data_IF_080987686260
#
_entry.id   IF_080987686260
#
_cell.length_a   1.000
_cell.length_b   1.000
_cell.length_c   1.000
_cell.angle_alpha   90.00
_cell.angle_beta   90.00
_cell.angle_gamma   90.00
#
_symmetry.space_group_name_H-M   'P 1'
#
loop_
_entity.id
_entity.type
_entity.pdbx_description
1 polymer ?
#
# COMPACT_ATOMS: atom_id res chain seq x y z
N UNK A 1 6.30 10.83 -7.70
CA UNK A 1 7.09 10.07 -6.16
C UNK A 1 7.56 11.07 -4.87
N UNK A 2 6.92 12.11 -4.91
CA UNK A 2 7.10 12.43 -3.86
C UNK A 2 5.69 12.65 -2.50
N UNK A 3 4.48 12.15 -3.49
CA UNK A 3 3.38 11.70 -1.85
C UNK A 3 3.58 10.45 -1.55
N UNK A 4 3.76 9.14 -2.55
CA UNK A 4 3.39 8.14 -1.84
C UNK A 4 4.97 7.84 -0.52
N UNK A 5 6.06 8.64 -1.06
CA UNK A 5 7.23 8.63 -0.33
C UNK A 5 7.26 9.25 1.29
N UNK A 6 6.59 10.69 0.97
CA UNK A 6 6.13 11.12 2.28
C UNK A 6 4.84 10.64 2.93
N UNK A 7 4.02 10.19 2.73
CA UNK A 7 3.08 9.27 3.16
C UNK A 7 3.62 7.70 4.19
N UNK A 8 4.64 7.34 3.13
CA UNK A 8 5.40 6.38 3.88
C UNK A 8 6.21 6.67 4.71
N UNK A 9 6.99 7.90 5.21
CA UNK A 9 7.76 8.35 5.98
C UNK A 9 6.60 8.71 7.40
N UNK A 10 5.33 9.32 7.12
CA UNK A 10 4.33 9.60 8.22
C UNK A 10 4.06 8.38 8.94
N UNK A 11 3.43 7.42 7.90
CA UNK A 11 2.96 6.29 8.21
C UNK A 11 3.98 5.48 9.45
N UNK A 12 5.15 5.44 8.82
CA UNK A 12 6.31 4.94 9.69
C UNK A 12 6.97 5.45 10.88
N UNK A 13 6.62 7.25 11.11
CA UNK A 13 6.87 7.67 12.60
C UNK A 13 5.87 7.41 13.34
N UNK A 14 4.66 7.74 12.82
CA UNK A 14 3.54 7.07 13.41
C UNK A 14 3.51 5.73 14.26
N UNK A 15 3.70 5.00 13.06
CA UNK A 15 4.07 3.07 13.83
C UNK A 15 5.04 2.83 14.47
N UNK A 16 6.03 3.82 14.57
CA UNK A 16 7.30 3.80 15.32
C UNK A 16 7.46 4.15 16.67
N UNK A 17 6.46 5.05 16.72
CA UNK A 17 5.45 5.90 18.28
C UNK A 17 4.74 4.75 18.57
N UNK A 18 3.76 4.40 18.08
CA UNK A 18 2.96 3.42 18.71
C UNK A 18 4.06 2.27 19.01
N UNK A 19 4.99 1.71 18.51
CA UNK A 19 5.54 0.80 18.89
C UNK A 19 6.58 0.66 19.91
N UNK A 20 7.11 1.88 20.15
CA UNK A 20 7.86 2.35 21.33
C UNK A 20 7.41 2.52 22.39
N UNK A 21 6.28 3.13 22.36
CA UNK A 21 5.25 3.15 23.64
C UNK A 21 4.67 1.85 24.81
N UNK A 22 4.85 0.94 23.42
CA UNK A 22 4.74 -0.52 24.22
C UNK A 22 5.73 -1.16 23.97
N UNK A 23 6.64 -0.73 24.27
CA UNK A 23 8.24 -1.47 23.78
C UNK A 23 9.51 -1.49 24.43
N UNK A 24 9.30 -0.23 25.33
CA UNK A 24 10.47 0.48 25.55
C UNK A 24 12.04 0.22 26.12
N UNK A 25 12.45 -0.01 25.16
CA UNK A 25 13.90 -0.52 25.92
C UNK A 25 14.27 -1.93 24.87
N UNK A 26 13.25 -2.09 24.09
CA UNK A 26 13.60 -3.35 23.03
C UNK A 26 14.05 -2.99 21.68
N UNK A 27 13.99 -3.62 21.01
CA UNK A 27 14.72 -3.65 19.54
C UNK A 27 13.27 -3.87 18.62
N UNK A 28 13.06 -2.61 17.76
CA UNK A 28 12.19 -2.45 17.30
C UNK A 28 12.53 -2.44 15.59
N UNK A 29 12.30 -3.35 14.93
CA UNK A 29 12.38 -3.55 13.15
C UNK A 29 10.91 -3.94 12.50
N UNK A 30 11.00 -3.43 11.26
CA UNK A 30 9.86 -3.48 10.63
C UNK A 30 9.80 -2.72 9.46
N UNK A 31 9.16 -3.30 8.34
CA UNK A 31 8.93 -2.41 6.71
C UNK A 31 7.58 -1.68 6.93
N UNK A 32 7.88 -0.05 6.96
CA UNK A 32 6.71 0.52 6.84
C UNK A 32 6.33 0.47 5.68
N UNK A 33 6.91 0.01 4.12
CA UNK A 33 6.41 -0.01 3.08
C UNK A 33 5.46 -1.12 2.54
N UNK A 34 6.10 -2.21 3.25
CA UNK A 34 5.08 -3.45 3.12
C UNK A 34 3.75 -3.60 3.86
N UNK A 35 4.21 -3.02 5.03
CA UNK A 35 2.86 -2.81 5.83
C UNK A 35 1.72 -1.67 5.06
N UNK A 36 2.46 -0.72 4.53
CA UNK A 36 1.28 0.54 4.12
C UNK A 36 1.19 0.23 2.30
N UNK A 37 1.58 -0.80 1.87
CA UNK A 37 1.08 -2.05 0.68
C UNK A 37 0.01 -2.65 1.23
N UNK A 38 0.08 -3.47 2.44
CA UNK A 38 -1.04 -4.67 2.53
C UNK A 38 -1.94 -4.04 2.97
N UNK A 39 -2.15 -2.71 4.08
CA UNK A 39 -2.88 -1.70 4.32
C UNK A 39 -4.04 -0.94 2.93
N UNK A 40 -2.90 -0.64 1.94
CA UNK A 40 -3.32 0.04 0.80
C UNK A 40 -4.52 -1.14 -0.06
N UNK A 41 -3.69 -2.33 -0.44
CA UNK A 41 -4.59 -3.36 -1.15
C UNK A 41 -6.08 -3.56 -0.38
N UNK A 42 -6.19 -3.48 1.19
CA UNK A 42 -7.46 -3.40 2.19
C UNK A 42 -8.43 -2.53 2.15
N UNK A 43 -7.96 -1.14 2.09
CA UNK A 43 -8.44 0.08 1.42
C UNK A 43 -9.16 -0.37 0.27
N UNK A 44 -9.04 -0.41 -0.67
CA UNK A 44 -9.67 -1.14 -2.14
C UNK A 44 -10.74 -1.71 -1.92
N UNK A 45 -11.47 -2.96 -0.35
CA UNK A 45 -12.21 -2.81 -0.60
C UNK A 45 -13.15 -2.40 0.53
N UNK A 46 -12.64 -1.43 1.36
CA UNK A 46 -13.03 -0.47 2.32
C UNK A 46 -14.15 0.69 1.92
N UNK A 47 -15.37 0.95 2.87
CA UNK A 47 -16.23 1.85 2.07
C UNK A 47 -16.79 2.76 3.36
N UNK A 48 -17.51 3.81 3.37
CA UNK A 48 -17.57 4.68 4.47
C UNK A 48 -16.64 5.44 5.56
N UNK A 49 -16.90 5.37 6.88
CA UNK A 49 -16.36 5.28 7.57
C UNK A 49 -14.74 4.54 7.81
N UNK A 50 -14.67 3.04 7.84
CA UNK A 50 -13.94 2.36 7.43
C UNK A 50 -12.69 2.85 6.43
N UNK A 51 -13.22 3.24 4.90
CA UNK A 51 -12.10 4.00 4.40
C UNK A 51 -11.56 5.29 4.61
N UNK A 52 -12.57 6.16 5.07
CA UNK A 52 -11.86 7.32 6.00
C UNK A 52 -10.73 7.59 7.40
N UNK A 53 -11.04 6.31 8.25
CA UNK A 53 -10.24 6.02 9.07
C UNK A 53 -8.78 5.39 8.39
N UNK A 54 -9.20 4.60 7.60
CA UNK A 54 -7.74 4.30 7.13
C UNK A 54 -7.00 5.14 5.99
N UNK A 55 -7.71 5.93 5.04
CA UNK A 55 -7.33 6.75 4.41
C UNK A 55 -6.34 8.14 5.61
N UNK A 56 -7.04 8.25 6.59
CA UNK A 56 -6.46 9.11 7.71
C UNK A 56 -5.10 8.78 7.89
N UNK A 57 -4.85 7.61 8.51
CA UNK A 57 -3.74 6.75 9.35
C UNK A 57 -2.25 6.03 8.11
N UNK A 58 -3.09 6.02 6.99
CA UNK A 58 -1.94 5.54 5.79
C UNK A 58 -1.50 7.31 5.05
N UNK A 59 -2.05 8.45 5.71
CA UNK A 59 -1.60 9.47 4.94
C UNK A 59 -1.75 9.84 3.74
N UNK A 60 -3.25 8.92 2.84
CA UNK A 60 -3.44 9.05 1.81
C UNK A 60 -4.34 10.12 1.17
N UNK A 61 -5.36 11.10 2.43
CA UNK A 61 -6.02 11.89 2.16
C UNK A 61 -4.80 13.58 1.91
N UNK A 62 -3.74 13.59 1.90
CA UNK A 62 -2.81 14.66 1.25
C UNK A 62 -2.64 14.32 0.10
N UNK A 63 -2.58 13.50 -0.46
CA UNK A 63 -2.23 12.61 -1.67
C UNK A 63 -3.12 13.06 -3.24
N UNK A 64 -4.41 13.01 -2.43
CA UNK A 64 -5.54 13.59 -3.63
C UNK A 64 -5.20 15.05 -4.07
N UNK A 65 -4.49 15.84 -2.94
CA UNK A 65 -4.58 17.67 -3.49
C UNK A 65 -3.42 17.52 -3.91
N UNK A 66 -2.28 16.94 -4.00
CA UNK A 66 -1.00 17.16 -4.77
C UNK A 66 -1.00 16.31 -5.97
N UNK A 67 -2.23 15.70 -6.36
CA UNK A 67 -1.83 15.20 -7.90
C UNK A 67 -2.43 15.51 -8.89
N UNK A 68 -1.69 16.37 -9.40
CA UNK A 68 -1.86 17.67 -10.93
C UNK A 68 -2.76 16.66 -12.06
N UNK A 69 -3.74 17.69 -12.47
CA UNK A 69 -5.02 17.25 -13.26
C UNK A 69 -5.28 16.58 -14.31
N UNK A 70 -3.96 15.84 -14.34
CA UNK A 70 -3.48 15.08 -15.88
C UNK A 70 -4.12 13.71 -15.51
N UNK A 71 -4.16 13.55 -14.55
CA UNK A 71 -4.92 11.85 -14.07
C UNK A 71 -6.60 11.99 -13.82
N UNK A 72 -7.34 12.82 -14.69
CA UNK A 72 -8.41 13.42 -14.37
C UNK A 72 -9.25 12.12 -15.80
N UNK A 73 -8.34 11.80 -16.74
CA UNK A 73 -9.02 10.63 -17.65
C UNK A 73 -9.43 9.03 -17.43
N UNK A 74 -9.11 8.97 -15.95
CA UNK A 74 -9.46 7.66 -15.42
C UNK A 74 -10.41 7.58 -14.37
N UNK A 75 -11.78 8.25 -15.16
CA UNK A 75 -13.03 8.14 -14.19
C UNK A 75 -13.52 6.85 -13.84
N UNK A 76 -12.99 5.92 -14.15
CA UNK A 76 -12.85 4.66 -13.63
C UNK A 76 -12.41 4.29 -12.39
N UNK A 77 -11.18 4.91 -11.98
CA UNK A 77 -10.74 4.10 -10.70
C UNK A 77 -10.92 5.39 -9.25
N UNK A 78 -11.24 4.93 -8.22
CA UNK A 78 -11.58 5.81 -7.41
C UNK A 78 -10.12 5.99 -6.32
N UNK A 79 -10.17 6.95 -5.82
CA UNK A 79 -8.20 7.74 -4.99
C UNK A 79 -7.63 6.38 -4.46
N UNK A 80 -8.13 5.16 -4.16
CA UNK A 80 -7.72 3.83 -3.71
C UNK A 80 -6.99 3.44 -5.12
N UNK A 81 -7.38 3.40 -6.27
CA UNK A 81 -6.85 2.86 -7.61
C UNK A 81 -5.88 3.94 -8.40
N UNK A 82 -5.68 5.07 -7.84
CA UNK A 82 -4.59 5.71 -7.97
C UNK A 82 -3.39 5.89 -7.10
N UNK A 83 -3.55 5.22 -5.65
CA UNK A 83 -2.68 4.82 -5.02
C UNK A 83 -1.97 3.81 -4.94
N UNK A 84 -2.80 3.04 -6.03
CA UNK A 84 -2.25 1.30 -6.00
C UNK A 84 -0.96 1.62 -7.31
N UNK A 85 -1.77 2.77 -8.12
CA UNK A 85 -0.74 2.81 -9.39
C UNK A 85 0.58 3.32 -9.08
N UNK A 86 0.59 4.24 -8.27
CA UNK A 86 1.57 4.62 -7.74
C UNK A 86 2.42 3.47 -7.35
N UNK A 87 1.97 2.70 -6.69
CA UNK A 87 2.74 1.67 -5.45
C UNK A 87 3.82 1.08 -6.79
N UNK A 88 2.47 0.36 -7.92
CA UNK A 88 2.89 -0.21 -9.15
C UNK A 88 4.14 0.41 -9.66
N UNK A 89 4.32 1.69 -9.61
CA UNK A 89 5.58 2.30 -10.52
C UNK A 89 6.81 2.76 -9.61
N UNK A 90 6.44 2.65 -7.92
CA UNK A 90 7.11 2.43 -7.21
C UNK A 90 8.13 1.37 -7.30
N UNK A 91 7.64 -0.10 -7.41
CA UNK A 91 7.91 -1.38 -7.24
C UNK A 91 8.65 -1.72 -8.46
N UNK A 92 8.07 -1.34 -9.83
CA UNK A 92 8.85 -1.35 -10.81
C UNK A 92 10.27 -0.74 -10.42
N UNK A 93 10.79 0.04 -10.04
CA UNK A 93 11.89 0.94 -9.82
C UNK A 93 12.58 0.50 -9.03
N UNK A 94 12.22 -0.10 -7.92
CA UNK A 94 12.90 -0.90 -6.58
C UNK A 94 12.53 -2.64 -6.61
N UNK A 95 12.55 -2.72 -7.66
CA UNK A 95 12.82 -4.35 -7.46
C UNK A 95 12.93 -4.48 -9.38
N UNK A 96 13.98 -3.91 -9.77
CA UNK A 96 15.03 -3.81 -11.18
C UNK A 96 15.93 -5.09 -11.18
N UNK A 97 15.51 -5.93 -12.25
CA UNK A 97 16.16 -6.89 -12.34
C UNK A 97 17.28 -6.70 -12.61
N UNK A 98 18.60 -7.44 -12.13
CA UNK A 98 20.06 -7.09 -12.33
C UNK A 98 20.71 -5.74 -11.91
N UNK A 99 20.07 -5.32 -10.69
CA UNK A 99 20.65 -4.24 -9.56
C UNK A 99 21.57 -5.17 -8.59
N UNK A 100 22.25 -4.55 -7.98
CA UNK A 100 23.55 -5.09 -7.29
C UNK A 100 22.78 -5.43 -5.89
N UNK A 101 21.64 -5.33 -5.54
CA UNK A 101 21.30 -5.97 -4.34
C UNK A 101 19.73 -6.95 -4.43
N UNK A 102 19.28 -7.72 -3.76
CA UNK A 102 18.06 -8.38 -3.68
C UNK A 102 17.21 -8.03 -3.00
N UNK A 103 15.65 -7.64 -3.40
CA UNK A 103 14.67 -6.86 -2.68
C UNK A 103 13.41 -7.66 -3.03
N UNK A 104 12.58 -8.33 -1.94
CA UNK A 104 11.76 -9.00 -2.15
C UNK A 104 10.54 -8.86 -1.30
N UNK A 105 9.38 -8.19 -1.62
CA UNK A 105 8.18 -7.98 -1.12
C UNK A 105 6.95 -8.90 -1.14
N UNK A 106 6.44 -9.57 -0.22
CA UNK A 106 5.55 -10.81 -0.47
C UNK A 106 4.60 -9.74 0.22
N UNK A 107 3.10 -9.85 -0.21
CA UNK A 107 2.23 -9.47 0.90
C UNK A 107 0.74 -10.36 -0.23
N UNK A 108 -0.13 -10.67 0.61
CA UNK A 108 -1.23 -11.95 0.27
C UNK A 108 -2.39 -11.77 1.20
N UNK A 109 -3.65 -11.42 0.65
CA UNK A 109 -4.91 -11.57 1.60
C UNK A 109 -5.41 -12.70 1.38
N UNK A 110 -6.13 -13.28 2.38
CA UNK A 110 -6.25 -14.68 2.64
C UNK A 110 -7.80 -14.02 2.99
N UNK A 111 -9.30 -14.95 2.82
CA UNK A 111 -10.36 -14.68 3.03
C UNK A 111 -11.02 -16.35 3.23
N UNK A 112 -11.96 -16.07 4.19
CA UNK A 112 -13.21 -17.47 3.99
C UNK A 112 -13.55 -17.77 2.75
N UNK A 113 -13.70 -18.80 2.36
CA UNK A 113 -14.22 -19.37 0.62
C UNK A 113 -15.82 -18.89 0.98
N UNK A 114 -16.33 -18.61 2.43
CA UNK A 114 -18.06 -18.60 2.54
C UNK A 114 -18.15 -16.95 1.88
N UNK A 115 -17.22 -16.24 1.71
CA UNK A 115 -17.84 -14.76 1.41
C UNK A 115 -16.92 -14.85 -0.51
N UNK A 116 -17.61 -14.72 -1.40
CA UNK A 116 -16.86 -13.90 -2.28
C UNK A 116 -16.79 -12.81 -2.52
N UNK A 117 -15.62 -12.62 -2.82
CA UNK A 117 -14.47 -11.71 -3.13
C UNK A 117 -15.14 -11.08 -4.79
N UNK A 118 -15.20 -9.63 -4.69
CA UNK A 118 -15.91 -8.64 -6.14
C UNK A 118 -14.55 -8.72 -7.05
N UNK A 119 -14.43 -9.33 -7.91
CA UNK A 119 -13.41 -9.72 -8.91
C UNK A 119 -12.81 -8.11 -9.47
N UNK A 120 -13.81 -7.30 -9.60
CA UNK A 120 -13.73 -5.84 -9.99
C UNK A 120 -12.74 -5.15 -9.37
N UNK A 121 -12.48 -5.54 -7.80
CA UNK A 121 -11.67 -4.57 -7.11
C UNK A 121 -10.35 -5.27 -6.66
N UNK A 122 -10.37 -6.90 -6.95
CA UNK A 122 -9.41 -7.07 -6.87
C UNK A 122 -8.11 -7.52 -7.73
N UNK A 123 -8.49 -7.69 -9.31
CA UNK A 123 -7.82 -7.78 -10.00
C UNK A 123 -6.53 -6.74 -10.48
N UNK A 124 -6.64 -5.72 -9.90
CA UNK A 124 -5.78 -4.23 -9.84
C UNK A 124 -4.60 -4.94 -8.90
N UNK A 125 -5.06 -5.92 -7.20
CA UNK A 125 -3.94 -6.03 -6.87
C UNK A 125 -3.47 -7.56 -6.74
N UNK A 126 -4.07 -8.50 -7.22
CA UNK A 126 -3.79 -9.65 -6.86
C UNK A 126 -3.21 -10.32 -8.21
N UNK A 127 -3.01 -9.80 -9.49
CA UNK A 127 -2.41 -10.25 -10.55
C UNK A 127 -0.56 -9.92 -10.30
N UNK A 128 -0.21 -9.61 -9.27
CA UNK A 128 1.25 -9.23 -8.85
C UNK A 128 2.08 -10.20 -8.01
N UNK A 129 1.47 -10.50 -6.76
CA UNK A 129 1.57 -10.67 -5.53
C UNK A 129 2.04 -12.38 -5.38
N UNK A 130 1.52 -12.63 -6.73
CA UNK A 130 1.74 -13.85 -7.55
C UNK A 130 3.91 -13.84 -8.39
N UNK A 131 4.21 -12.85 -8.51
CA UNK A 131 5.58 -13.27 -8.82
C UNK A 131 6.87 -13.63 -7.92
N UNK A 132 6.65 -15.52 -8.59
CA UNK A 132 7.35 -16.46 -8.34
C UNK A 132 8.56 -16.80 -7.46
N UNK A 133 8.28 -17.10 -5.93
CA UNK A 133 9.16 -18.08 -5.45
C UNK A 133 8.97 -19.46 -6.27
N UNK A 134 10.52 -19.54 -7.02
CA UNK A 134 10.62 -20.88 -7.37
C UNK A 134 10.97 -21.71 -6.32
N UNK A 135 10.28 -22.77 -6.41
CA UNK A 135 10.60 -23.50 -5.38
C UNK A 135 12.17 -24.32 -6.13
#
# INVERSE_FOLDING_TARGET
MDSLSTANVAFCLDMFKELNDNNSGDNIFFSPLSLLYALSMVLLGARGHSAEQMEKVLHFNHIAESLKPQFKDSAKCGQAGRIHSEFRVLFSQINQPGSNYMLSIANRLYGTQAIAFQQEKLQTSLERAQSTLPL
#
